data_IF_279628693704
#
_entry.id   IF_279628693704
#
_cell.length_a   1.000
_cell.length_b   1.000
_cell.length_c   1.000
_cell.angle_alpha   90.00
_cell.angle_beta   90.00
_cell.angle_gamma   90.00
#
_symmetry.space_group_name_H-M   'P 1'
#
loop_
_entity.id
_entity.type
_entity.pdbx_description
1 polymer ?
#
# COMPACT_ATOMS: atom_id res chain seq x y z
N UNK A 1 18.90 13.89 -15.16
CA UNK A 1 18.16 14.34 -14.90
C UNK A 1 17.83 15.55 -13.30
N UNK A 2 18.27 16.74 -13.39
CA UNK A 2 18.33 17.42 -11.81
C UNK A 2 16.98 17.07 -11.00
N UNK A 3 16.67 16.38 -9.95
CA UNK A 3 15.16 16.31 -9.70
C UNK A 3 14.85 17.72 -8.53
N UNK A 4 14.00 18.10 -9.21
CA UNK A 4 13.41 19.96 -8.74
C UNK A 4 12.70 19.36 -7.69
N UNK A 5 13.18 19.35 -6.40
CA UNK A 5 12.30 19.26 -5.36
C UNK A 5 10.77 19.79 -5.56
N UNK A 6 9.86 19.66 -5.23
CA UNK A 6 8.63 20.72 -4.81
C UNK A 6 8.76 21.87 -4.11
N UNK A 7 9.49 21.38 -3.43
CA UNK A 7 10.41 22.53 -2.33
C UNK A 7 10.72 23.91 -2.95
N UNK A 8 11.48 23.60 -4.28
CA UNK A 8 12.36 24.61 -4.77
C UNK A 8 11.20 25.18 -6.02
N UNK A 9 10.37 24.08 -6.52
CA UNK A 9 9.38 24.56 -7.25
C UNK A 9 7.94 25.93 -6.62
N UNK A 10 7.75 25.52 -4.87
CA UNK A 10 7.01 26.43 -4.80
C UNK A 10 7.67 27.70 -3.98
N UNK A 11 9.14 27.31 -3.69
CA UNK A 11 10.06 28.39 -3.61
C UNK A 11 9.96 29.66 -4.98
N UNK A 12 10.06 29.34 -6.12
CA UNK A 12 10.32 30.19 -7.43
C UNK A 12 8.84 30.64 -7.85
N UNK A 13 7.53 30.12 -7.51
CA UNK A 13 6.43 30.40 -7.34
C UNK A 13 6.29 31.70 -6.14
N UNK A 14 6.51 31.49 -5.10
CA UNK A 14 6.58 32.48 -4.12
C UNK A 14 7.62 34.19 -4.51
N UNK A 15 8.60 33.55 -5.38
CA UNK A 15 9.83 34.94 -6.05
C UNK A 15 9.03 35.61 -6.54
N UNK A 16 7.97 35.18 -7.64
CA UNK A 16 7.13 35.89 -8.85
C UNK A 16 5.71 36.63 -8.53
N UNK A 17 5.60 36.09 -7.30
CA UNK A 17 4.33 37.37 -6.38
C UNK A 17 5.11 38.19 -5.36
N UNK A 18 5.96 38.59 -5.32
CA UNK A 18 6.82 39.21 -4.16
C UNK A 18 7.10 40.83 -5.34
N UNK A 19 6.80 40.70 -6.76
CA UNK A 19 6.44 41.76 -7.18
C UNK A 19 5.38 42.09 -7.64
N UNK A 20 4.68 42.95 -6.69
CA UNK A 20 3.52 44.20 -6.96
C UNK A 20 3.58 44.92 -5.56
N UNK A 21 3.90 45.85 -6.56
CA UNK A 21 3.61 47.61 -5.86
C UNK A 21 2.66 47.59 -5.19
N UNK A 22 2.38 48.53 -3.43
CA UNK A 22 0.93 48.39 -3.36
C UNK A 22 0.04 50.07 -3.81
N UNK A 23 -1.00 49.57 -3.21
CA UNK A 23 -2.06 50.90 -2.79
C UNK A 23 -2.99 50.43 -2.33
N UNK A 24 -4.11 51.39 -1.20
CA UNK A 24 -4.43 50.40 -0.33
C UNK A 24 -6.17 50.92 -0.87
N UNK A 25 -7.10 50.08 -0.04
CA UNK A 25 -8.54 50.01 -0.50
C UNK A 25 -9.72 49.89 -1.36
N UNK A 26 -10.52 49.18 -1.10
CA UNK A 26 -11.37 47.82 -1.84
C UNK A 26 -10.66 46.94 -2.30
N UNK A 27 -11.16 45.86 -1.56
CA UNK A 27 -10.25 44.50 -1.94
C UNK A 27 -10.44 44.38 -3.95
N UNK A 28 -9.75 44.54 -4.41
CA UNK A 28 -9.45 44.28 -6.13
C UNK A 28 -9.60 43.08 -6.03
N UNK A 29 -10.30 42.63 -6.93
CA UNK A 29 -10.67 41.19 -7.27
C UNK A 29 -9.85 40.45 -7.43
N UNK A 30 -8.56 40.91 -8.27
CA UNK A 30 -7.44 40.38 -8.43
C UNK A 30 -6.81 40.35 -6.75
N UNK A 31 -6.72 40.98 -5.77
CA UNK A 31 -5.95 41.01 -4.26
C UNK A 31 -6.83 39.98 -3.78
N UNK A 32 -8.31 39.82 -3.65
CA UNK A 32 -8.83 38.61 -3.55
C UNK A 32 -8.65 37.22 -3.68
N UNK A 33 -8.58 37.52 -5.08
CA UNK A 33 -7.73 36.19 -6.06
C UNK A 33 -6.65 35.72 -5.42
N UNK A 34 -6.11 36.91 -5.99
CA UNK A 34 -4.36 36.24 -5.35
C UNK A 34 -4.55 35.64 -3.75
N UNK A 35 -5.51 36.06 -2.62
CA UNK A 35 -5.22 35.34 -1.75
C UNK A 35 -6.02 34.05 -1.40
N UNK A 36 -7.03 34.16 -2.26
CA UNK A 36 -7.60 32.91 -2.69
C UNK A 36 -6.69 31.86 -3.10
N UNK A 37 -6.22 31.79 -3.92
CA UNK A 37 -4.92 31.17 -4.07
C UNK A 37 -3.98 30.85 -3.64
N UNK A 38 -3.18 31.86 -2.85
CA UNK A 38 -2.29 31.71 -1.90
C UNK A 38 -2.60 30.87 -0.46
N UNK A 39 -4.24 30.75 -0.16
CA UNK A 39 -4.10 30.33 1.39
C UNK A 39 -4.68 28.89 0.43
N UNK A 40 -5.28 28.70 -0.83
CA UNK A 40 -5.06 27.23 -1.30
C UNK A 40 -3.55 26.37 -1.75
N UNK A 41 -2.57 27.36 -2.06
CA UNK A 41 -1.14 26.82 -1.76
C UNK A 41 -0.76 26.48 -0.57
N UNK A 42 -1.01 26.74 0.48
CA UNK A 42 -0.70 26.81 1.86
C UNK A 42 -1.72 25.50 2.42
N UNK A 43 -2.30 25.44 2.12
CA UNK A 43 -3.24 24.31 2.19
C UNK A 43 -2.87 22.75 2.36
N UNK A 44 -3.13 23.03 0.46
CA UNK A 44 -2.17 21.99 -0.37
C UNK A 44 -0.96 21.53 0.26
N UNK A 45 -0.18 22.36 0.54
CA UNK A 45 1.39 22.08 1.26
C UNK A 45 1.38 21.30 2.82
N UNK A 46 -0.07 21.73 3.42
CA UNK A 46 -0.52 21.14 4.95
C UNK A 46 -0.94 19.71 4.71
N UNK A 47 -1.32 19.37 3.98
CA UNK A 47 -1.68 18.30 2.97
C UNK A 47 -0.80 17.18 2.33
N UNK A 48 0.19 17.90 1.94
CA UNK A 48 1.65 17.20 1.65
C UNK A 48 2.58 17.01 2.90
N UNK A 49 2.18 18.03 3.85
CA UNK A 49 3.03 17.67 5.34
C UNK A 49 2.84 16.34 5.68
N UNK A 50 1.25 16.14 6.35
CA UNK A 50 0.57 15.35 6.93
C UNK A 50 0.87 14.07 6.19
N UNK A 51 1.75 13.56 4.98
CA UNK A 51 1.60 12.38 4.33
C UNK A 51 3.30 11.88 4.58
N UNK A 52 4.18 12.87 5.25
CA UNK A 52 5.49 12.59 5.39
C UNK A 52 5.71 11.75 6.84
N UNK A 53 4.85 11.89 7.73
CA UNK A 53 4.55 10.77 9.08
C UNK A 53 4.32 9.36 8.50
N UNK A 54 3.56 9.32 7.95
CA UNK A 54 3.28 7.86 7.10
C UNK A 54 4.15 6.47 6.87
N UNK A 55 5.23 7.49 6.83
CA UNK A 55 6.55 6.90 6.11
C UNK A 55 7.06 5.67 7.09
N UNK A 56 7.57 6.24 8.55
CA UNK A 56 8.21 5.41 9.26
C UNK A 56 7.85 4.48 9.88
N UNK A 57 6.43 3.57 9.66
CA UNK A 57 6.15 2.53 10.18
C UNK A 57 6.30 1.60 8.76
N UNK A 58 7.10 1.53 7.88
CA UNK A 58 6.93 0.35 7.11
C UNK A 58 8.40 -0.01 6.98
N UNK A 59 9.15 0.94 7.51
CA UNK A 59 10.48 0.68 7.36
C UNK A 59 11.45 -0.14 8.54
N UNK A 60 10.91 -1.41 8.63
CA UNK A 60 11.50 -1.74 9.93
C UNK A 60 11.03 -3.58 10.72
N UNK A 61 9.86 -3.63 9.24
CA UNK A 61 9.85 -5.38 9.69
C UNK A 61 11.07 -6.35 9.97
N UNK A 62 10.91 -6.84 11.02
CA UNK A 62 11.85 -7.65 11.97
C UNK A 62 11.22 -8.93 11.94
N UNK A 63 12.03 -10.20 12.72
CA UNK A 63 11.36 -11.33 12.69
C UNK A 63 10.41 -11.21 14.42
N UNK A 64 10.57 -10.33 14.88
CA UNK A 64 9.76 -10.35 16.21
C UNK A 64 8.78 -9.27 16.05
N UNK A 65 8.67 -8.68 14.66
CA UNK A 65 7.32 -8.02 14.20
C UNK A 65 5.89 -8.79 14.63
N UNK A 66 4.84 -8.53 14.85
CA UNK A 66 3.83 -9.10 15.07
C UNK A 66 2.57 -9.28 13.73
N UNK A 67 2.02 -10.34 14.28
CA UNK A 67 0.95 -9.89 13.27
C UNK A 67 -0.19 -8.52 12.71
N UNK A 68 -0.39 -8.36 14.12
CA UNK A 68 -1.04 -6.98 14.73
C UNK A 68 -0.36 -6.25 14.24
N UNK A 69 0.93 -5.55 14.12
CA UNK A 69 1.80 -4.42 13.79
C UNK A 69 1.56 -4.65 12.43
N UNK A 70 1.43 -5.45 11.48
CA UNK A 70 1.20 -5.88 10.22
C UNK A 70 -0.64 -4.79 10.10
N UNK A 71 -1.46 -5.45 10.92
CA UNK A 71 -2.89 -4.83 11.05
C UNK A 71 -2.22 -3.32 11.00
N UNK A 72 -1.52 -3.13 12.23
CA UNK A 72 -1.76 -1.48 12.33
C UNK A 72 -1.04 -0.67 11.58
N UNK A 73 0.24 -1.55 10.78
CA UNK A 73 0.51 -0.81 9.32
C UNK A 73 -0.49 -0.10 8.30
N UNK A 74 -1.61 -1.32 7.86
CA UNK A 74 -2.54 -1.04 7.14
C UNK A 74 -3.85 -0.08 7.52
N UNK A 75 -3.92 -0.64 8.90
CA UNK A 75 -4.75 0.77 9.49
C UNK A 75 -4.05 2.30 9.33
N UNK A 76 -2.93 2.65 9.36
CA UNK A 76 -1.95 3.66 9.22
C UNK A 76 -2.45 4.25 7.97
N UNK A 77 -2.18 3.33 7.10
CA UNK A 77 -2.55 3.59 5.39
C UNK A 77 -4.07 4.40 5.29
N UNK A 78 -4.69 3.44 6.33
CA UNK A 78 -6.55 3.91 6.16
C UNK A 78 -6.48 5.10 6.46
N UNK A 79 -6.11 5.41 7.56
CA UNK A 79 -6.11 6.95 7.94
C UNK A 79 -5.75 7.64 7.72
N UNK A 80 -4.26 7.38 7.01
CA UNK A 80 -3.52 8.68 6.03
C UNK A 80 -4.52 8.88 5.07
N UNK A 81 -5.13 8.20 4.20
CA UNK A 81 -6.03 8.34 3.01
C UNK A 81 -6.91 9.13 3.52
N UNK A 82 -7.75 8.67 5.25
CA UNK A 82 -9.08 9.65 5.09
C UNK A 82 -8.56 10.68 5.58
N UNK A 83 -7.43 10.68 6.30
CA UNK A 83 -7.02 12.50 6.88
C UNK A 83 -6.52 13.11 5.67
N UNK A 84 -5.67 12.55 4.38
CA UNK A 84 -5.70 13.42 3.03
C UNK A 84 -7.00 13.84 2.59
N UNK A 85 -8.09 12.71 2.12
CA UNK A 85 -8.95 13.28 1.74
C UNK A 85 -10.48 14.63 2.31
N UNK A 86 -10.40 14.27 4.05
CA UNK A 86 -10.73 15.44 4.72
C UNK A 86 -10.13 16.70 4.55
N UNK A 87 -9.00 17.04 4.77
CA UNK A 87 -8.08 18.27 4.39
C UNK A 87 -8.64 18.95 3.18
N UNK A 88 -8.31 17.76 1.73
CA UNK A 88 -8.38 18.19 0.14
C UNK A 88 -10.04 19.01 0.12
N UNK A 89 -10.72 18.62 1.01
CA UNK A 89 -12.32 18.25 0.95
C UNK A 89 -12.66 19.52 1.27
N UNK A 90 -11.75 20.06 2.65
CA UNK A 90 -12.01 21.45 3.47
C UNK A 90 -11.31 22.26 2.78
N UNK A 91 -10.30 22.18 2.10
CA UNK A 91 -9.67 23.19 1.76
C UNK A 91 -10.21 23.75 0.60
N UNK A 92 -10.99 22.76 -0.59
CA UNK A 92 -11.36 23.25 -1.55
C UNK A 92 -12.79 23.83 -1.57
N UNK A 93 -13.94 23.35 -0.36
CA UNK A 93 -14.92 24.33 0.31
C UNK A 93 -14.50 25.44 0.90
N UNK A 94 -13.80 25.72 1.67
CA UNK A 94 -13.48 26.76 2.00
C UNK A 94 -12.50 27.99 0.99
N UNK A 95 -11.55 27.52 0.07
CA UNK A 95 -11.13 28.66 -1.09
C UNK A 95 -11.29 28.01 -2.31
N UNK A 96 -12.04 27.23 -2.71
CA UNK A 96 -11.95 26.56 -4.03
C UNK A 96 -13.51 27.00 -4.18
N UNK A 97 -13.61 27.89 -4.91
CA UNK A 97 -14.70 28.39 -5.59
C UNK A 97 -14.34 27.67 -7.34
N UNK A 98 -13.54 27.01 -7.43
CA UNK A 98 -13.31 26.88 -8.87
C UNK A 98 -13.86 25.58 -9.45
N UNK A 99 -14.59 25.24 -10.57
CA UNK A 99 -15.26 24.29 -10.96
C UNK A 99 -14.36 22.98 -11.29
N UNK A 100 -13.33 23.51 -11.64
CA UNK A 100 -11.72 22.85 -12.51
C UNK A 100 -11.30 22.06 -11.50
N UNK A 101 -10.76 22.82 -10.19
CA UNK A 101 -10.03 22.46 -9.32
C UNK A 101 -11.02 21.29 -9.04
N UNK A 102 -11.99 21.44 -8.20
CA UNK A 102 -12.70 20.52 -7.48
C UNK A 102 -13.43 19.14 -8.18
N UNK A 103 -13.31 19.34 -9.17
CA UNK A 103 -13.48 18.27 -10.22
C UNK A 103 -11.94 17.15 -10.29
N UNK A 104 -11.19 17.49 -10.42
CA UNK A 104 -9.93 17.16 -10.12
C UNK A 104 -9.55 16.88 -9.27
N UNK A 105 -9.82 17.23 -7.58
CA UNK A 105 -9.78 16.62 -6.36
C UNK A 105 -10.24 15.92 -6.26
N UNK A 106 -11.99 15.67 -6.65
CA UNK A 106 -12.49 14.78 -6.40
C UNK A 106 -12.45 13.82 -7.32
N UNK A 107 -12.20 13.65 -8.56
CA UNK A 107 -11.46 12.33 -9.30
C UNK A 107 -10.12 12.09 -8.21
N UNK A 108 -9.15 12.62 -7.70
CA UNK A 108 -8.15 11.74 -7.16
C UNK A 108 -8.96 11.39 -5.66
N UNK A 109 -9.70 12.00 -4.66
CA UNK A 109 -10.00 11.38 -3.60
C UNK A 109 -10.94 10.06 -4.47
N UNK A 110 -12.05 9.77 -4.83
CA UNK A 110 -12.59 8.59 -5.52
C UNK A 110 -11.86 7.83 -6.26
N UNK A 111 -10.88 8.05 -7.28
CA UNK A 111 -10.11 7.29 -7.95
C UNK A 111 -9.11 6.20 -7.43
N UNK A 112 -8.03 7.30 -6.17
CA UNK A 112 -7.01 7.27 -5.73
C UNK A 112 -7.08 6.98 -4.32
N UNK A 113 -7.52 7.78 -3.32
CA UNK A 113 -7.50 8.07 -2.11
C UNK A 113 -8.77 6.61 -1.14
N UNK A 114 -9.95 6.66 -2.01
CA UNK A 114 -11.12 5.90 -1.15
C UNK A 114 -10.21 4.66 -1.58
N UNK A 115 -10.33 4.63 -2.63
CA UNK A 115 -9.83 3.08 -3.15
C UNK A 115 -8.61 2.24 -2.30
N UNK A 116 -7.49 3.00 -2.21
CA UNK A 116 -6.47 3.25 -1.25
C UNK A 116 -6.72 2.31 0.26
N UNK A 117 -7.99 3.32 0.46
CA UNK A 117 -7.93 3.31 2.10
C UNK A 117 -9.21 2.07 2.15
N UNK A 118 -9.80 1.95 0.94
CA UNK A 118 -10.86 0.76 1.16
C UNK A 118 -10.13 -0.62 1.24
N UNK A 119 -8.73 -0.60 0.14
CA UNK A 119 -7.89 -1.65 -0.24
C UNK A 119 -6.92 -1.86 1.45
N UNK A 120 -6.50 -0.40 2.14
CA UNK A 120 -6.18 -0.83 3.51
C UNK A 120 -7.18 -1.82 4.33
N UNK A 121 -8.30 -1.24 4.66
CA UNK A 121 -9.04 -1.55 5.73
C UNK A 121 -9.91 -3.46 5.06
N UNK A 122 -9.59 -3.31 3.83
CA UNK A 122 -10.39 -5.12 4.02
C UNK A 122 -8.76 -5.62 4.28
N UNK A 123 -7.47 -5.04 4.11
CA UNK A 123 -6.40 -6.33 4.42
C UNK A 123 -5.81 -5.86 6.25
N UNK A 124 -6.84 -5.52 6.40
CA UNK A 124 -6.37 -5.35 8.28
C UNK A 124 -6.77 -6.41 8.59
N UNK A 125 -8.38 -7.09 8.06
CA UNK A 125 -8.88 -7.96 8.62
C UNK A 125 -8.05 -9.34 8.53
N UNK A 126 -7.36 -9.41 7.51
CA UNK A 126 -6.38 -10.39 7.44
C UNK A 126 -5.15 -10.75 8.00
N UNK A 127 -4.66 -9.52 8.83
CA UNK A 127 -3.65 -9.15 9.53
C UNK A 127 -3.34 -9.21 11.23
N UNK A 128 -3.78 -10.35 11.64
CA UNK A 128 -4.50 -10.22 13.05
C UNK A 128 -3.87 -11.46 14.07
N UNK A 129 -3.66 -10.76 15.00
CA UNK A 129 -2.76 -11.70 16.09
C UNK A 129 -1.61 -11.06 16.46
N UNK A 130 -1.31 -11.97 18.37
CA UNK A 130 -0.07 -11.41 18.59
C UNK A 130 1.17 -12.23 18.38
N UNK A 131 1.19 -13.07 17.83
CA UNK A 131 2.40 -13.56 17.28
C UNK A 131 3.49 -13.37 16.24
N UNK A 132 4.16 -13.57 16.67
CA UNK A 132 5.40 -12.72 15.87
C UNK A 132 5.27 -13.46 13.91
N UNK A 133 5.56 -12.80 13.07
CA UNK A 133 5.90 -13.13 11.27
C UNK A 133 6.89 -14.31 12.07
N UNK A 134 6.26 -15.56 10.81
CA UNK A 134 7.54 -16.75 11.03
C UNK A 134 6.48 -17.83 12.29
N UNK A 135 6.76 -16.92 12.87
CA UNK A 135 6.21 -18.32 14.03
C UNK A 135 7.23 -18.99 14.95
N UNK A 136 8.69 -19.53 13.99
CA UNK A 136 9.00 -20.49 14.15
C UNK A 136 9.84 -20.09 15.93
N UNK A 137 10.12 -21.63 16.64
CA UNK A 137 10.21 -21.17 17.83
C UNK A 137 11.53 -22.12 17.87
N UNK A 138 13.07 -21.52 18.97
CA UNK A 138 14.04 -22.67 19.38
C UNK A 138 13.82 -23.41 19.72
N UNK A 139 12.85 -24.44 20.08
CA UNK A 139 12.45 -26.42 20.41
C UNK A 139 11.79 -26.66 18.85
N UNK A 140 11.93 -25.37 17.79
CA UNK A 140 11.40 -26.32 16.35
C UNK A 140 9.93 -26.83 16.68
N UNK A 141 9.70 -26.62 15.17
CA UNK A 141 8.35 -27.58 15.14
C UNK A 141 7.58 -27.62 13.92
N UNK A 142 6.52 -28.01 13.63
CA UNK A 142 5.68 -28.17 12.59
C UNK A 142 5.06 -26.99 12.38
N UNK A 143 5.11 -26.66 10.50
CA UNK A 143 4.04 -25.95 10.18
C UNK A 143 2.45 -25.60 10.86
N UNK A 144 1.84 -24.41 10.96
CA UNK A 144 0.30 -24.36 10.91
C UNK A 144 -0.16 -23.56 9.77
N UNK A 145 -1.53 -24.25 8.80
CA UNK A 145 -1.89 -22.96 7.98
C UNK A 145 -2.42 -22.17 7.99
N UNK A 146 -2.25 -20.74 7.24
CA UNK A 146 -2.96 -20.28 7.72
C UNK A 146 -4.45 -20.09 7.68
N UNK A 147 -5.16 -19.47 8.69
CA UNK A 147 -6.87 -19.00 8.46
C UNK A 147 -7.29 -18.55 7.12
N UNK A 148 -8.00 -19.15 6.35
CA UNK A 148 -8.36 -19.17 4.92
C UNK A 148 -9.18 -17.39 4.92
N UNK A 149 -9.36 -17.13 5.70
CA UNK A 149 -10.52 -15.85 5.93
C UNK A 149 -9.26 -14.72 6.17
N UNK A 150 -8.57 -15.30 6.73
CA UNK A 150 -7.34 -13.91 6.65
C UNK A 150 -6.81 -13.98 5.65
N UNK A 151 -6.12 -14.65 5.19
CA UNK A 151 -5.90 -14.81 3.58
C UNK A 151 -6.30 -14.29 2.96
N UNK A 152 -7.74 -14.56 2.46
CA UNK A 152 -8.56 -13.73 1.33
C UNK A 152 -9.09 -12.71 1.61
N UNK A 153 -8.68 -11.94 2.74
CA UNK A 153 -8.65 -10.63 3.13
C UNK A 153 -7.24 -9.55 2.66
N UNK A 154 -6.29 -10.20 2.91
CA UNK A 154 -5.09 -9.80 2.58
C UNK A 154 -4.74 -9.49 1.12
N UNK A 155 -5.23 -10.54 0.17
CA UNK A 155 -5.31 -10.72 -0.84
C UNK A 155 -6.15 -9.64 -1.54
N UNK A 156 -7.41 -9.43 -1.24
CA UNK A 156 -7.94 -8.54 -1.73
C UNK A 156 -7.51 -7.49 -1.64
N UNK A 157 -7.46 -6.86 0.06
CA UNK A 157 -7.06 -5.62 0.46
C UNK A 157 -5.95 -5.01 -0.52
N UNK A 158 -4.84 -6.00 -0.36
CA UNK A 158 -3.45 -5.45 -1.27
C UNK A 158 -3.93 -5.60 -2.89
N UNK A 159 -4.12 -6.35 -3.49
CA UNK A 159 -5.24 -6.39 -4.95
C UNK A 159 -5.47 -4.79 -4.98
N UNK A 160 -6.41 -4.61 -4.33
CA UNK A 160 -7.15 -3.34 -4.48
C UNK A 160 -6.16 -2.18 -4.94
N UNK A 161 -5.09 -2.14 -3.64
CA UNK A 161 -3.99 -1.00 -3.46
C UNK A 161 -3.56 -1.24 -4.65
N UNK A 162 -2.73 -2.44 -5.37
CA UNK A 162 -2.15 -2.45 -6.36
C UNK A 162 -2.29 -2.00 -7.32
N UNK A 163 -3.76 -2.26 -7.40
CA UNK A 163 -4.48 -2.29 -8.82
C UNK A 163 -4.56 -0.30 -9.47
N UNK A 164 -4.29 0.27 -7.88
CA UNK A 164 -3.82 1.10 -8.11
C UNK A 164 -2.71 2.07 -8.17
N UNK A 165 -1.76 1.25 -7.86
CA UNK A 165 -0.24 2.04 -7.41
C UNK A 165 0.72 1.90 -8.34
N UNK A 166 0.41 0.41 -8.91
CA UNK A 166 1.60 -0.50 -9.95
C UNK A 166 0.41 -0.50 -11.27
N UNK A 167 1.66 -0.20 -12.33
CA UNK A 167 1.33 -0.41 -13.47
C UNK A 167 1.24 -2.31 -14.49
N UNK A 168 1.26 -2.47 -14.69
CA UNK A 168 1.50 -3.50 -15.38
C UNK A 168 2.29 -3.54 -16.14
N UNK A 169 3.04 -2.81 -16.38
CA UNK A 169 4.97 -3.22 -16.66
C UNK A 169 6.04 -3.25 -15.89
N UNK A 170 5.05 -2.75 -14.29
CA UNK A 170 6.20 -2.64 -13.06
C UNK A 170 5.60 -4.18 -12.48
N UNK A 171 6.95 -4.90 -12.68
CA UNK A 171 6.90 -6.47 -12.39
C UNK A 171 6.20 -7.67 -12.54
N UNK A 172 6.40 -8.74 -12.77
CA UNK A 172 5.69 -10.06 -12.78
C UNK A 172 5.73 -10.57 -11.77
N UNK A 173 4.19 -11.46 -11.94
CA UNK A 173 3.87 -12.22 -10.76
C UNK A 173 4.34 -13.44 -11.21
N UNK A 174 4.89 -13.78 -12.47
CA UNK A 174 5.33 -15.08 -12.58
C UNK A 174 6.65 -15.01 -12.68
N UNK A 175 7.65 -14.09 -11.93
CA UNK A 175 8.68 -13.76 -11.65
C UNK A 175 9.78 -15.11 -11.47
N UNK A 176 10.90 -15.55 -11.98
CA UNK A 176 11.42 -16.57 -11.44
C UNK A 176 12.98 -16.81 -11.97
N UNK A 177 13.79 -16.52 -11.52
CA UNK A 177 15.52 -16.80 -11.21
C UNK A 177 15.85 -17.61 -10.71
N UNK A 178 15.66 -18.55 -10.22
CA UNK A 178 16.35 -19.55 -9.17
C UNK A 178 15.90 -21.03 -10.06
N UNK A 179 16.76 -21.59 -9.80
CA UNK A 179 16.69 -23.10 -10.17
C UNK A 179 15.55 -24.60 -9.63
N UNK A 180 15.48 -25.58 -9.87
CA UNK A 180 14.57 -26.19 -10.33
C UNK A 180 14.27 -26.50 -8.35
N UNK A 181 15.66 -26.57 -8.02
CA UNK A 181 15.54 -26.71 -6.36
C UNK A 181 14.54 -26.04 -5.38
N UNK A 182 14.24 -25.01 -6.18
CA UNK A 182 12.81 -24.28 -5.46
C UNK A 182 11.97 -25.10 -4.73
N UNK A 183 11.25 -26.45 -5.72
CA UNK A 183 10.16 -27.10 -5.12
C UNK A 183 10.88 -27.60 -3.55
N UNK A 184 11.96 -27.67 -3.11
CA UNK A 184 11.99 -28.02 -1.76
C UNK A 184 11.66 -27.09 -0.41
N UNK A 185 11.63 -26.01 -1.16
CA UNK A 185 10.92 -24.87 0.06
C UNK A 185 9.79 -25.23 0.62
N UNK A 186 8.89 -26.15 -0.08
CA UNK A 186 7.85 -27.28 0.93
C UNK A 186 8.33 -27.44 2.20
N UNK A 187 9.62 -27.81 2.47
CA UNK A 187 9.73 -28.38 4.07
C UNK A 187 9.68 -27.34 4.66
N UNK A 188 9.22 -25.88 4.55
CA UNK A 188 8.92 -24.62 5.19
C UNK A 188 7.02 -25.00 6.10
N UNK A 189 6.77 -25.89 5.53
CA UNK A 189 5.01 -26.18 5.38
C UNK A 189 4.62 -27.81 5.90
N UNK A 190 6.04 -28.30 6.21
CA UNK A 190 5.48 -29.66 6.79
C UNK A 190 5.40 -29.73 8.35
N UNK A 191 4.55 -30.83 8.48
CA UNK A 191 4.71 -31.55 10.26
C UNK A 191 5.66 -31.76 11.27
N UNK A 192 5.27 -31.77 12.78
CA UNK A 192 6.28 -31.97 13.19
C UNK A 192 6.98 -32.84 13.36
N UNK A 193 6.75 -34.10 12.73
CA UNK A 193 7.35 -35.51 12.38
C UNK A 193 8.64 -34.97 11.38
N UNK A 194 8.10 -34.50 10.24
CA UNK A 194 8.80 -33.80 8.98
C UNK A 194 10.00 -32.92 9.65
N UNK A 195 10.28 -32.04 10.80
CA UNK A 195 10.40 -30.91 10.79
C UNK A 195 11.89 -30.80 10.71
N UNK A 196 12.96 -31.85 10.73
CA UNK A 196 13.82 -32.18 10.44
C UNK A 196 14.09 -31.91 8.71
N UNK A 197 13.50 -31.61 7.85
CA UNK A 197 13.80 -31.27 6.23
C UNK A 197 13.50 -29.67 6.44
N UNK A 198 12.57 -29.18 7.38
CA UNK A 198 12.56 -27.65 7.60
C UNK A 198 14.46 -27.11 8.23
N UNK A 199 15.58 -27.32 7.60
CA UNK A 199 16.67 -27.05 7.83
C UNK A 199 17.05 -26.23 6.79
N UNK A 200 18.78 -25.41 7.22
CA UNK A 200 19.17 -24.55 6.62
C UNK A 200 19.36 -24.37 5.02
N UNK A 201 19.77 -25.88 4.82
CA UNK A 201 19.69 -25.99 3.61
C UNK A 201 18.09 -25.82 2.04
N UNK A 202 17.07 -26.20 2.95
CA UNK A 202 15.74 -25.44 1.81
C UNK A 202 15.34 -24.27 2.60
N UNK A 203 15.65 -23.43 3.62
CA UNK A 203 15.44 -22.23 4.45
C UNK A 203 16.50 -21.32 2.99
N UNK A 204 17.50 -21.67 3.05
CA UNK A 204 18.68 -21.06 1.84
C UNK A 204 18.05 -20.92 0.65
N UNK A 205 16.70 -22.01 0.50
CA UNK A 205 16.27 -21.91 -1.14
C UNK A 205 15.26 -20.76 -1.19
N UNK A 206 14.88 -20.56 -0.08
CA UNK A 206 13.46 -20.18 0.59
C UNK A 206 14.21 -18.31 0.28
N UNK A 207 15.38 -18.04 1.32
CA UNK A 207 16.01 -16.98 0.86
C UNK A 207 16.30 -16.62 -0.55
N UNK A 208 16.95 -17.42 -1.39
CA UNK A 208 17.49 -17.13 -2.63
C UNK A 208 16.06 -16.77 -3.27
N UNK A 209 15.14 -17.38 -3.53
CA UNK A 209 13.65 -17.22 -4.40
C UNK A 209 13.76 -16.07 -3.69
N UNK A 210 13.39 -15.32 -2.70
CA UNK A 210 12.93 -13.61 -1.94
C UNK A 210 13.72 -13.23 -2.53
N UNK A 211 15.12 -12.81 -2.25
CA UNK A 211 16.31 -12.29 -2.66
C UNK A 211 16.01 -12.30 -4.15
N UNK A 212 15.90 -12.96 -5.24
CA UNK A 212 15.92 -12.90 -6.78
C UNK A 212 14.95 -11.87 -7.07
N UNK A 213 13.49 -12.25 -6.54
CA UNK A 213 12.46 -11.28 -7.16
C UNK A 213 12.48 -9.94 -6.38
N UNK A 214 11.80 -9.04 -6.74
CA UNK A 214 11.38 -7.76 -6.49
C UNK A 214 10.02 -7.78 -5.50
N UNK A 215 9.68 -6.62 -4.87
CA UNK A 215 8.94 -6.54 -3.96
C UNK A 215 7.44 -6.60 -5.27
N UNK A 216 7.66 -5.81 -6.26
CA UNK A 216 6.48 -5.35 -7.26
C UNK A 216 6.19 -6.91 -7.85
N UNK A 217 7.19 -7.79 -7.88
CA UNK A 217 6.80 -9.00 -8.16
C UNK A 217 6.21 -10.17 -7.42
N UNK A 218 6.55 -9.95 -6.28
CA UNK A 218 5.89 -10.58 -4.59
C UNK A 218 4.07 -9.77 -5.11
N UNK A 219 4.08 -8.59 -4.75
CA UNK A 219 3.28 -8.14 -4.92
C UNK A 219 1.95 -8.61 -6.49
N UNK A 220 2.35 -8.35 -7.66
CA UNK A 220 1.70 -8.69 -8.40
C UNK A 220 1.41 -10.62 -8.33
N UNK A 221 2.17 -11.18 -7.85
CA UNK A 221 2.24 -12.56 -7.27
C UNK A 221 0.82 -12.84 -6.09
N UNK A 222 0.84 -11.77 -5.28
CA UNK A 222 -0.29 -11.79 -4.58
C UNK A 222 -1.19 -11.09 -5.31
N UNK A 223 -1.43 -10.53 -5.94
CA UNK A 223 -2.64 -9.29 -6.66
C UNK A 223 -3.59 -10.54 -7.44
N UNK A 224 -2.44 -11.35 -8.41
CA UNK A 224 -2.79 -12.63 -9.05
C UNK A 224 -3.35 -13.98 -8.63
N UNK A 225 -3.24 -13.97 -7.29
CA UNK A 225 -3.92 -15.52 -6.51
C UNK A 225 -5.41 -15.07 -6.10
N UNK A 226 -5.99 -16.10 -6.38
CA UNK A 226 -7.53 -16.58 -6.14
C UNK A 226 -7.70 -16.06 -5.05
N UNK A 227 -9.18 -15.27 -4.96
CA UNK A 227 -9.65 -14.63 -3.73
C UNK A 227 -10.28 -15.71 -3.48
N UNK A 228 -10.17 -17.16 -3.62
CA UNK A 228 -11.19 -18.10 -3.00
C UNK A 228 -10.05 -19.09 -3.20
N UNK A 229 -9.07 -19.28 -2.27
CA UNK A 229 -8.62 -20.62 -2.21
C UNK A 229 -8.58 -21.80 -1.81
N UNK A 230 -8.61 -23.12 -2.68
CA UNK A 230 -8.81 -24.29 -2.03
C UNK A 230 -7.78 -24.74 -1.66
N UNK A 231 -8.28 -25.43 -0.27
CA UNK A 231 -6.55 -26.14 0.58
C UNK A 231 -7.17 -27.87 -0.02
N UNK A 232 -6.11 -27.88 -0.84
CA UNK A 232 -5.73 -29.63 -0.98
C UNK A 232 -5.41 -30.37 0.48
N UNK A 233 -6.71 -31.05 1.13
CA UNK A 233 -6.60 -31.53 2.08
C UNK A 233 -5.87 -33.21 1.54
N UNK A 234 -5.30 -33.69 0.73
CA UNK A 234 -4.89 -35.20 0.25
C UNK A 234 -3.45 -34.71 -0.41
N UNK A 235 -2.99 -33.75 -0.72
CA UNK A 235 -1.63 -33.41 -1.07
C UNK A 235 -1.13 -32.13 -0.87
N UNK A 236 -1.53 -31.60 0.08
CA UNK A 236 -1.45 -30.29 0.69
C UNK A 236 -0.81 -29.28 -0.33
N UNK A 237 0.45 -28.87 0.41
CA UNK A 237 1.76 -28.27 -0.30
C UNK A 237 2.21 -28.15 -1.51
N UNK A 238 1.85 -29.82 -2.41
CA UNK A 238 2.18 -30.69 -3.27
C UNK A 238 1.22 -29.74 -4.58
N UNK A 239 -0.07 -29.18 -4.01
CA UNK A 239 -0.91 -29.13 -4.82
C UNK A 239 -1.18 -27.62 -4.95
N UNK A 240 -0.73 -27.12 -4.26
CA UNK A 240 -0.96 -25.87 -4.04
C UNK A 240 -0.72 -25.12 -5.43
N UNK A 241 -1.35 -23.92 -6.19
CA UNK A 241 -1.23 -23.30 -7.44
C UNK A 241 -0.57 -21.77 -7.34
N UNK A 242 -1.37 -21.05 -6.61
CA UNK A 242 -0.75 -20.01 -6.06
C UNK A 242 -0.08 -19.41 -5.20
N UNK A 243 -0.25 -18.35 -4.87
CA UNK A 243 0.61 -17.62 -3.18
C UNK A 243 -0.88 -17.95 -2.19
N UNK A 244 -2.13 -17.51 -2.45
CA UNK A 244 -2.84 -17.87 -1.72
C UNK A 244 -3.17 -19.05 -0.99
N UNK A 245 -3.08 -20.26 -2.10
CA UNK A 245 -3.22 -21.86 -1.71
C UNK A 245 -1.97 -21.96 -0.99
N UNK A 246 -0.96 -21.84 -1.37
CA UNK A 246 0.52 -22.04 -0.98
C UNK A 246 0.25 -21.63 0.65
N UNK A 247 -0.67 -19.98 0.79
CA UNK A 247 -0.41 -19.23 2.23
C UNK A 247 -1.29 -20.83 2.87
N UNK A 248 -2.49 -21.16 3.00
CA UNK A 248 -3.53 -22.08 3.35
C UNK A 248 -3.25 -23.37 3.08
N UNK A 249 -2.03 -24.18 2.80
CA UNK A 249 -1.76 -25.13 2.38
C UNK A 249 -1.84 -26.15 3.56
N UNK A 250 -2.80 -27.15 3.78
CA UNK A 250 -2.65 -27.82 5.02
C UNK A 250 -1.46 -28.50 5.31
N UNK A 251 -0.92 -28.91 5.91
CA UNK A 251 -0.01 -29.47 6.18
C UNK A 251 -0.17 -31.55 6.24
N UNK A 252 0.35 -32.46 5.44
CA UNK A 252 0.01 -33.85 5.21
C UNK A 252 1.56 -34.10 5.13
N UNK A 253 1.45 -35.54 5.84
CA UNK A 253 2.38 -36.22 6.30
C UNK A 253 3.22 -36.76 4.58
N UNK A 254 4.75 -36.69 5.13
CA UNK A 254 5.52 -36.57 3.72
C UNK A 254 5.35 -35.77 2.51
N UNK A 255 4.45 -34.70 2.55
CA UNK A 255 4.05 -33.85 1.15
C UNK A 255 5.08 -32.88 1.40
N UNK A 256 6.16 -32.67 1.18
CA UNK A 256 7.67 -31.10 1.38
C UNK A 256 7.85 -30.53 0.07
N UNK A 257 7.12 -30.69 -0.89
CA UNK A 257 7.98 -30.20 -2.01
C UNK A 257 6.68 -29.13 -2.80
N UNK A 258 7.06 -28.07 -3.26
CA UNK A 258 5.64 -27.99 -4.46
C UNK A 258 6.29 -28.04 -5.73
N UNK A 259 4.91 -28.51 -6.34
CA UNK A 259 5.35 -29.56 -7.19
C UNK A 259 4.17 -28.88 -8.70
N UNK A 260 3.01 -28.12 -8.57
CA UNK A 260 2.29 -27.12 -9.41
C UNK A 260 3.84 -26.35 -9.80
N UNK A 261 3.61 -26.28 -11.55
CA UNK A 261 4.84 -25.14 -12.24
C UNK A 261 4.12 -23.84 -11.86
N UNK A 262 3.11 -23.64 -11.77
CA UNK A 262 2.15 -22.38 -11.60
C UNK A 262 2.78 -21.63 -10.12
N UNK A 263 3.10 -22.45 -9.12
CA UNK A 263 3.15 -22.29 -7.27
C UNK A 263 5.25 -22.04 -7.56
N UNK A 264 5.64 -23.29 -8.59
CA UNK A 264 7.25 -23.01 -8.77
C UNK A 264 7.34 -21.88 -9.37
N UNK A 265 7.43 -20.72 -8.59
CA UNK A 265 7.95 -19.83 -9.32
C UNK A 265 8.65 -18.55 -7.93
N UNK A 266 9.74 -17.97 -8.16
CA UNK A 266 10.40 -17.34 -6.85
C UNK A 266 9.44 -16.33 -6.81
N UNK A 267 8.71 -15.80 -7.53
CA UNK A 267 7.40 -14.69 -7.18
C UNK A 267 6.06 -14.97 -6.46
N UNK A 268 5.77 -16.03 -6.27
CA UNK A 268 4.65 -16.59 -6.66
C UNK A 268 4.62 -17.70 -4.81
N UNK A 269 6.23 -18.08 -4.49
CA UNK A 269 6.75 -18.89 -3.33
C UNK A 269 6.82 -17.99 -2.72
N UNK A 270 7.43 -16.49 -2.89
CA UNK A 270 7.52 -15.61 -1.73
C UNK A 270 6.67 -14.56 -1.20
N UNK A 271 5.39 -15.04 -2.66
CA UNK A 271 3.71 -14.15 -1.97
C UNK A 271 3.30 -14.85 -0.58
N UNK A 272 3.46 -16.25 -1.24
CA UNK A 272 3.05 -17.21 -0.42
C UNK A 272 3.48 -17.62 1.04
N UNK A 273 4.62 -17.41 1.04
CA UNK A 273 5.34 -16.78 2.27
C UNK A 273 4.95 -15.61 2.99
N UNK A 274 5.11 -14.52 2.22
CA UNK A 274 4.62 -13.27 3.21
C UNK A 274 2.92 -13.71 3.27
N UNK A 275 2.24 -13.85 2.53
CA UNK A 275 0.82 -13.95 3.39
C UNK A 275 0.76 -15.03 4.38
N UNK A 276 1.38 -16.16 4.38
CA UNK A 276 1.27 -17.12 5.53
C UNK A 276 1.71 -16.27 6.96
N UNK A 277 2.94 -15.29 6.44
CA UNK A 277 3.78 -14.74 7.67
C UNK A 277 2.73 -13.31 8.14
N UNK A 278 1.83 -13.17 7.45
CA UNK A 278 0.96 -11.77 7.69
C UNK A 278 -0.56 -12.17 8.21
N UNK A 279 -0.75 -13.86 8.15
CA UNK A 279 -2.26 -14.23 8.22
C UNK A 279 -2.56 -14.78 9.12
N UNK A 280 -3.12 -14.47 9.55
CA UNK A 280 -3.48 -15.04 11.39
C UNK A 280 -3.47 -16.53 11.19
N UNK A 281 -2.74 -17.36 12.36
CA UNK A 281 -2.26 -18.68 12.70
C UNK A 281 -1.44 -19.40 11.83
N UNK A 282 -0.95 -18.63 10.98
CA UNK A 282 0.35 -19.16 9.64
C UNK A 282 1.57 -19.15 10.07
N UNK A 283 1.75 -20.20 10.44
CA UNK A 283 3.33 -20.54 10.95
C UNK A 283 3.99 -21.71 10.21
N UNK A 284 4.99 -21.19 10.05
CA UNK A 284 6.63 -22.02 9.27
C UNK A 284 6.88 -23.17 10.29
N UNK A 285 7.46 -24.86 9.78
CA UNK A 285 8.27 -25.32 10.50
C UNK A 285 9.71 -24.51 10.55
N UNK A 286 10.20 -25.46 11.56
CA UNK A 286 11.49 -25.12 11.66
C UNK A 286 12.42 -26.64 12.40
N UNK A 287 13.35 -27.10 12.21
CA UNK A 287 13.91 -28.26 12.87
C UNK A 287 14.69 -27.70 14.30
N UNK A 288 15.25 -26.79 14.16
CA UNK A 288 16.15 -26.42 15.39
C UNK A 288 16.24 -24.92 16.18
N UNK A 289 16.65 -24.54 16.55
CA UNK A 289 16.74 -22.76 16.74
C UNK A 289 17.45 -21.61 15.61
N UNK A 290 18.68 -22.64 15.21
CA UNK A 290 19.60 -22.28 14.19
C UNK A 290 18.89 -22.02 13.19
N UNK A 291 18.11 -22.48 12.84
CA UNK A 291 16.46 -22.86 11.56
C UNK A 291 15.65 -21.90 11.69
N UNK A 292 15.35 -22.33 12.91
CA UNK A 292 13.94 -20.98 13.50
C UNK A 292 14.41 -19.45 12.95
N UNK A 293 15.42 -19.05 13.62
CA UNK A 293 16.04 -17.54 13.78
C UNK A 293 16.35 -17.51 11.48
N UNK A 294 16.69 -18.60 10.77
CA UNK A 294 16.60 -18.22 9.35
C UNK A 294 15.34 -18.60 8.90
N UNK A 295 14.17 -19.34 9.28
CA UNK A 295 13.05 -19.14 9.23
C UNK A 295 12.44 -17.91 9.22
N UNK A 296 12.25 -17.15 10.40
CA UNK A 296 11.90 -15.90 10.95
C UNK A 296 12.27 -14.92 9.84
N UNK A 297 13.81 -14.95 9.49
CA UNK A 297 14.56 -14.30 8.44
C UNK A 297 13.90 -14.04 7.32
N UNK A 298 13.40 -14.98 6.75
CA UNK A 298 12.97 -15.48 5.31
C UNK A 298 11.43 -14.77 5.57
N UNK A 299 10.49 -15.29 6.57
CA UNK A 299 9.20 -14.60 6.56
C UNK A 299 9.28 -12.96 6.78
N UNK A 300 10.25 -12.26 7.75
CA UNK A 300 10.42 -10.80 7.81
C UNK A 300 10.70 -10.53 6.80
N UNK A 301 12.04 -11.11 5.95
CA UNK A 301 12.31 -10.63 4.50
C UNK A 301 11.30 -10.18 3.55
N UNK A 302 10.45 -11.22 3.03
CA UNK A 302 9.33 -11.85 2.52
C UNK A 302 8.19 -10.33 3.03
N UNK A 303 7.95 -10.27 4.02
CA UNK A 303 6.75 -9.04 4.62
C UNK A 303 7.69 -7.89 4.19
N UNK A 304 8.13 -7.98 4.44
CA UNK A 304 9.32 -6.30 4.50
C UNK A 304 9.36 -5.88 3.13
N UNK A 305 9.70 -6.77 1.97
CA UNK A 305 9.79 -6.35 0.68
C UNK A 305 8.66 -6.02 0.11
N UNK A 306 7.53 -6.91 0.25
CA UNK A 306 6.03 -6.73 -0.10
C UNK A 306 5.08 -5.03 0.17
N UNK A 307 5.72 -5.29 1.96
CA UNK A 307 4.96 -3.85 2.23
C UNK A 307 5.95 -2.58 2.22
N UNK A 308 7.32 -2.27 2.34
CA UNK A 308 8.30 -1.61 1.59
C UNK A 308 7.75 -0.83 0.02
N UNK A 309 7.23 -2.10 -0.62
CA UNK A 309 7.30 -1.59 -2.15
C UNK A 309 6.04 -1.36 -2.03
N UNK A 310 4.72 -2.03 -1.01
CA UNK A 310 3.70 -1.07 -1.70
C UNK A 310 3.49 0.33 -0.38
N UNK A 311 4.11 0.64 0.31
CA UNK A 311 3.95 1.80 0.64
C UNK A 311 4.76 3.18 -0.21
N UNK A 312 6.05 2.56 -1.03
CA UNK A 312 6.56 3.21 -1.64
C UNK A 312 5.72 3.53 -3.23
N UNK A 313 5.13 2.41 -3.44
CA UNK A 313 4.25 2.98 -4.90
C UNK A 313 3.10 3.67 -4.05
N UNK A 314 2.46 3.34 -3.12
CA UNK A 314 0.86 4.65 -2.17
C UNK A 314 1.72 5.50 -2.41
N UNK A 315 2.51 5.77 -1.80
CA UNK A 315 2.90 7.23 -2.00
C UNK A 315 3.17 8.03 -3.31
N UNK A 316 4.11 7.35 -4.13
CA UNK A 316 4.61 7.78 -5.60
C UNK A 316 2.99 8.09 -6.64
N UNK A 317 1.92 7.29 -5.92
CA UNK A 317 0.79 7.44 -6.59
C UNK A 317 0.09 8.84 -6.01
N UNK A 318 0.00 9.06 -4.61
CA UNK A 318 -0.32 9.92 -4.01
C UNK A 318 0.14 11.51 -4.37
N UNK A 319 1.42 11.73 -4.21
CA UNK A 319 2.43 12.78 -4.90
C UNK A 319 2.08 12.80 -6.34
N UNK A 320 1.86 12.14 -7.13
CA UNK A 320 2.01 12.30 -8.12
C UNK A 320 0.28 12.84 -8.65
N UNK A 321 -0.80 12.98 -7.89
CA UNK A 321 -2.17 12.83 -7.74
C UNK A 321 -1.86 14.23 -7.48
N UNK A 322 -1.20 14.76 -6.45
CA UNK A 322 -1.21 16.01 -5.17
C UNK A 322 -0.49 17.00 -6.54
N UNK A 323 0.42 16.68 -7.36
CA UNK A 323 1.02 17.14 -8.10
C UNK A 323 -0.39 17.73 -9.16
N UNK A 324 -0.94 16.39 -9.80
CA UNK A 324 -2.08 16.96 -10.95
C UNK A 324 -2.87 17.95 -10.39
N UNK A 325 -3.13 18.24 -8.86
CA UNK A 325 -3.75 19.28 -8.41
C UNK A 325 -3.02 20.83 -8.32
N UNK A 326 -2.04 20.59 -8.09
CA UNK A 326 -1.11 21.99 -7.77
C UNK A 326 -0.90 22.11 -9.13
N UNK A 327 -0.65 21.35 -10.40
CA UNK A 327 -0.56 22.23 -11.57
C UNK A 327 -2.01 23.01 -12.56
N UNK A 328 -2.77 22.39 -11.39
CA UNK A 328 -4.17 22.84 -11.96
C UNK A 328 -4.56 23.90 -11.38
N UNK A 329 -4.30 23.73 -10.26
CA UNK A 329 -4.02 25.19 -9.43
C UNK A 329 -3.07 26.35 -9.92
N UNK A 330 -2.07 26.08 -10.27
CA UNK A 330 -1.45 26.99 -11.55
C UNK A 330 -2.14 27.70 -12.58
N UNK A 331 -2.61 26.86 -13.11
CA UNK A 331 -3.95 27.26 -14.37
C UNK A 331 -4.54 28.04 -14.05
N UNK A 332 -5.46 27.90 -12.76
CA UNK A 332 -6.54 28.84 -12.29
C UNK A 332 -6.66 30.69 -12.64
N UNK A 333 -7.50 30.44 -12.91
CA UNK A 333 -8.03 31.82 -13.33
C UNK A 333 -9.27 32.60 -12.60
N UNK A 334 -9.26 34.22 -12.33
CA UNK A 334 -10.17 34.49 -11.85
C UNK A 334 -11.29 34.62 -12.45
N UNK A 335 -11.78 33.95 -14.06
CA UNK A 335 -12.84 33.94 -14.52
C UNK A 335 -13.18 32.51 -14.52
N UNK A 336 -12.67 31.48 -14.26
CA UNK A 336 -12.63 30.05 -13.35
C UNK A 336 -13.75 30.26 -12.24
N UNK A 337 -13.51 31.04 -11.58
CA UNK A 337 -13.99 31.35 -10.15
C UNK A 337 -16.09 31.15 -10.41
N UNK A 338 -16.55 30.21 -10.04
CA UNK A 338 -17.66 30.00 -9.94
C UNK A 338 -18.47 30.54 -9.36
N UNK A 339 -19.68 31.61 -10.03
CA UNK A 339 -20.61 32.66 -9.79
C UNK A 339 -21.82 31.52 -8.70
N UNK A 340 -21.33 31.63 -7.30
CA UNK A 340 -22.13 31.02 -6.49
C UNK A 340 -23.25 32.00 -6.56
N UNK A 341 -24.61 31.74 -6.52
CA UNK A 341 -25.22 33.35 -6.68
C UNK A 341 -25.25 33.98 -5.38
N UNK A 342 -24.51 35.17 -6.27
CA UNK A 342 -25.45 36.74 -5.12
C UNK A 342 -26.71 36.42 -5.46
N UNK A 343 -27.45 36.14 -4.79
CA UNK A 343 -28.92 36.09 -5.07
C UNK A 343 -29.25 37.80 -4.79
N UNK A 344 -29.95 38.60 -5.97
CA UNK A 344 -29.76 39.94 -5.75
C UNK A 344 -31.03 40.08 -5.13
N UNK A 345 -31.28 40.12 -3.41
CA UNK A 345 -31.93 40.71 -2.61
C UNK A 345 -31.76 42.15 -2.70
N UNK A 346 -31.79 43.09 -3.15
CA UNK A 346 -31.81 44.58 -2.86
C UNK A 346 -31.75 45.55 -4.04
N UNK A 347 -32.55 45.53 -5.13
CA UNK A 347 -32.33 46.14 -6.21
C UNK A 347 -33.88 46.47 -6.59
N UNK A 348 -34.89 46.80 -5.84
CA UNK A 348 -36.45 47.06 -6.01
C UNK A 348 -36.82 47.83 -5.01
N UNK A 349 -36.54 48.83 -4.23
CA UNK A 349 -36.80 50.03 -3.11
C UNK A 349 -36.58 51.23 -3.45
N UNK A 350 -36.07 51.81 -4.55
CA UNK A 350 -35.83 53.32 -4.39
C UNK A 350 -36.03 53.85 -6.04
N UNK A 351 -37.09 54.15 -6.56
CA UNK A 351 -37.75 54.31 -7.22
C UNK A 351 -39.57 54.97 -7.52
N UNK A 352 -39.74 55.75 -6.70
CA UNK A 352 -41.38 56.11 -6.29
C UNK A 352 -41.30 56.75 -5.64
N UNK A 353 -40.73 58.47 -5.17
CA UNK A 353 -41.41 59.47 -4.80
C UNK A 353 -40.64 60.66 -5.49
N UNK A 354 -41.15 61.19 -5.98
CA UNK A 354 -41.67 62.75 -6.99
C UNK A 354 -41.93 62.70 -8.30
#
# INVERSE_FOLDING_TARGET
>A
MKRITLSALLMTLFLLLSCGSGSAKVEDPKTTFLNSIANLGKGFLDVFTSLSDMVAGALGIKADTKKSDIGQYFTDIENTMNTVKKKLQDEVTKNGNYLKLKSVVDHFITNILDKIAEGAKEAVKGAEGSDAIGNATSDGHGATPASKDSVVSLVKGIKTMVDIVLKDSEGSAGATKTGEDKKDIGALFIDNTGKADAKEENIAKASASIGSVTGADILKAIAKSTEDPKANSTDGIEKAKDAAEIAIAPVIANKKEIKEDSAKKDAVIAAGIALRAMAKDGKFAANAEKDAHAVNGVAASAVGKTLSTLIIAIRSTVDSGLKSISDTLATVTQEDKSLEATTPADATASRQQQ
#
